data_IF_708463043248
#
_entry.id   IF_708463043248
#
_cell.length_a   1.000
_cell.length_b   1.000
_cell.length_c   1.000
_cell.angle_alpha   90.00
_cell.angle_beta   90.00
_cell.angle_gamma   90.00
#
_symmetry.space_group_name_H-M   'P 1'
#
loop_
_entity.id
_entity.type
_entity.pdbx_description
1 polymer ?
#
# COMPACT_ATOMS: atom_id res chain seq x y z
N UNK A 1 8.54 11.52 -3.35
CA UNK A 1 8.80 12.96 -2.43
C UNK A 1 10.17 12.61 -2.53
N UNK A 2 11.16 11.35 -2.16
CA UNK A 2 12.44 11.87 -1.86
C UNK A 2 13.45 12.11 -2.97
N UNK A 3 13.00 10.69 -4.05
CA UNK A 3 13.81 11.10 -5.47
C UNK A 3 13.42 12.58 -5.54
N UNK A 4 12.23 13.35 -6.03
CA UNK A 4 12.15 14.42 -6.39
C UNK A 4 12.75 15.26 -5.47
N UNK A 5 12.89 15.69 -4.07
CA UNK A 5 13.75 16.37 -3.69
C UNK A 5 15.32 16.16 -3.69
N UNK A 6 15.54 14.90 -3.78
CA UNK A 6 17.03 14.54 -4.62
C UNK A 6 17.48 15.56 -5.79
N UNK A 7 16.57 14.89 -6.89
CA UNK A 7 17.04 15.51 -7.82
C UNK A 7 17.01 17.06 -7.95
N UNK A 8 15.94 17.48 -7.67
CA UNK A 8 15.66 19.02 -7.10
C UNK A 8 16.93 19.84 -6.18
N UNK A 9 17.45 18.81 -5.21
CA UNK A 9 18.53 19.47 -4.85
C UNK A 9 19.81 19.81 -5.76
N UNK A 10 19.96 18.29 -6.60
CA UNK A 10 21.30 17.98 -7.65
C UNK A 10 20.64 19.59 -8.72
N UNK A 11 19.89 19.69 -8.97
CA UNK A 11 19.48 20.81 -10.02
C UNK A 11 18.66 21.23 -11.18
N UNK A 12 18.28 19.75 -11.35
CA UNK A 12 17.23 18.90 -12.34
C UNK A 12 15.85 19.58 -11.87
N UNK A 13 15.22 19.91 -13.07
CA UNK A 13 13.83 20.24 -13.08
C UNK A 13 13.20 19.26 -13.30
N UNK A 14 12.56 19.14 -12.26
CA UNK A 14 11.50 17.92 -11.69
C UNK A 14 9.67 17.96 -11.69
N UNK A 15 8.94 16.97 -12.32
CA UNK A 15 8.17 17.00 -12.59
C UNK A 15 7.13 15.67 -11.71
N UNK A 16 6.00 16.00 -10.66
CA UNK A 16 5.71 14.42 -10.35
C UNK A 16 4.43 14.42 -10.31
N UNK A 17 4.05 13.02 -11.39
CA UNK A 17 2.62 12.51 -11.42
C UNK A 17 2.33 12.08 -10.76
N UNK A 18 0.94 12.03 -10.30
CA UNK A 18 0.16 11.77 -9.13
C UNK A 18 -1.48 11.56 -9.49
N UNK A 19 -1.62 9.92 -9.38
CA UNK A 19 -3.18 9.80 -10.30
C UNK A 19 -4.36 10.26 -9.71
N UNK A 20 -4.29 10.63 -8.28
CA UNK A 20 -5.34 11.10 -7.20
C UNK A 20 -5.27 12.47 -6.99
N UNK A 21 -6.31 12.88 -6.15
CA UNK A 21 -6.65 14.63 -5.95
C UNK A 21 -5.21 15.39 -4.89
N UNK A 22 -4.95 14.06 -4.11
CA UNK A 22 -4.00 14.77 -2.77
C UNK A 22 -2.58 13.73 -3.60
N UNK A 23 -1.41 14.43 -3.05
CA UNK A 23 -0.05 14.06 -3.50
C UNK A 23 -0.13 12.82 -1.93
N UNK A 24 0.75 11.96 -1.84
CA UNK A 24 1.42 11.05 -0.67
C UNK A 24 0.89 9.74 -0.85
N UNK A 25 0.23 9.10 -1.67
CA UNK A 25 -0.33 8.20 -1.73
C UNK A 25 -0.42 7.35 -0.58
N UNK A 26 -0.33 6.04 0.23
CA UNK A 26 -0.48 5.71 1.24
C UNK A 26 -0.09 6.69 2.71
N UNK A 27 0.35 7.54 2.52
CA UNK A 27 0.52 8.16 3.57
C UNK A 27 -0.85 9.31 3.77
N UNK A 28 -0.99 9.51 2.65
CA UNK A 28 -2.13 10.40 2.58
C UNK A 28 -3.59 9.31 2.64
N UNK A 29 -3.82 8.59 2.03
CA UNK A 29 -5.01 7.92 1.86
C UNK A 29 -5.04 6.61 2.85
N UNK A 30 -3.97 5.91 3.06
CA UNK A 30 -3.84 4.63 3.70
C UNK A 30 -3.26 4.72 5.21
N UNK A 31 -2.85 6.02 6.21
CA UNK A 31 -2.48 5.67 7.17
C UNK A 31 -3.15 6.86 7.83
N UNK A 32 -4.30 7.10 8.88
CA UNK A 32 -5.18 7.73 10.03
C UNK A 32 -4.25 9.06 10.33
N UNK A 33 -5.41 9.59 10.14
CA UNK A 33 -4.86 11.23 11.01
C UNK A 33 -4.54 11.20 12.23
N UNK A 34 -4.89 10.35 13.16
CA UNK A 34 -4.61 9.97 14.74
C UNK A 34 -2.84 9.63 14.82
N UNK A 35 -2.32 9.07 13.33
CA UNK A 35 -1.11 8.73 13.55
C UNK A 35 -0.26 9.17 12.29
N UNK A 36 -0.49 9.71 11.52
CA UNK A 36 -0.13 10.72 10.23
C UNK A 36 -0.80 12.13 9.99
N UNK A 37 -1.17 12.93 11.21
CA UNK A 37 -1.66 14.17 10.90
C UNK A 37 -1.53 14.88 9.42
N UNK A 38 -2.07 15.33 8.47
CA UNK A 38 -1.74 15.41 6.95
C UNK A 38 -1.62 16.18 6.69
N UNK A 39 -1.45 17.79 7.92
CA UNK A 39 -0.91 18.78 7.55
C UNK A 39 0.57 18.62 7.61
N UNK A 40 1.28 17.39 7.76
CA UNK A 40 2.76 16.94 8.06
C UNK A 40 3.08 17.11 5.99
N UNK A 41 2.06 16.45 5.75
CA UNK A 41 1.99 15.62 4.03
C UNK A 41 1.64 17.62 3.37
N UNK A 42 0.77 18.08 4.31
CA UNK A 42 0.62 19.76 2.98
C UNK A 42 2.33 20.31 3.25
N UNK A 43 2.72 20.79 4.51
CA UNK A 43 4.09 21.48 4.58
C UNK A 43 5.44 20.90 3.55
N UNK A 44 5.18 19.42 3.65
CA UNK A 44 6.37 18.49 2.28
C UNK A 44 5.39 19.23 0.77
N UNK A 45 4.36 19.22 0.39
CA UNK A 45 4.38 19.53 -0.51
C UNK A 45 4.62 21.09 -0.91
N UNK A 46 4.67 21.80 -0.38
CA UNK A 46 4.28 23.40 -0.29
C UNK A 46 6.16 23.64 -0.31
N UNK A 47 6.74 22.59 0.75
CA UNK A 47 8.34 22.65 0.40
C UNK A 47 8.81 22.20 -1.08
N UNK A 48 8.05 21.46 -1.63
CA UNK A 48 8.22 20.87 -2.99
C UNK A 48 8.43 21.42 -3.92
N UNK A 49 7.32 22.93 -3.72
CA UNK A 49 6.65 23.77 -4.92
C UNK A 49 8.05 24.57 -4.81
N UNK A 50 7.97 24.91 -3.35
CA UNK A 50 9.42 25.66 -3.46
C UNK A 50 10.77 25.81 -3.89
N UNK A 51 10.63 24.66 -3.93
CA UNK A 51 11.82 23.76 -4.60
C UNK A 51 11.91 23.89 -6.17
N UNK A 52 10.61 24.67 -6.36
CA UNK A 52 10.54 24.38 -8.22
C UNK A 52 10.07 22.77 -8.90
N UNK A 53 9.45 21.81 -7.46
CA UNK A 53 9.54 21.02 -8.18
C UNK A 53 7.50 21.13 -8.39
N UNK A 54 7.38 21.02 -9.83
CA UNK A 54 5.81 20.62 -10.45
C UNK A 54 5.67 19.53 -10.05
N UNK A 55 4.04 19.61 -9.14
CA UNK A 55 3.12 18.40 -8.84
C UNK A 55 1.76 18.71 -10.30
N UNK A 56 1.77 17.52 -10.32
CA UNK A 56 0.24 17.33 -11.32
C UNK A 56 -0.33 16.27 -11.02
N UNK A 57 -1.61 16.64 -9.90
CA UNK A 57 -2.08 15.40 -9.50
C UNK A 57 -3.57 15.79 -10.00
N UNK A 58 -3.92 14.39 -10.31
CA UNK A 58 -5.40 13.82 -11.26
C UNK A 58 -5.02 13.45 -12.81
N UNK A 59 -3.58 12.79 -12.63
CA UNK A 59 -3.04 12.45 -13.86
C UNK A 59 -2.13 10.77 -13.47
N UNK A 60 -3.10 10.10 -14.46
CA UNK A 60 -2.47 8.82 -14.40
C UNK A 60 -1.72 8.21 -15.83
N UNK A 61 -0.84 7.61 -15.06
CA UNK A 61 0.69 7.49 -16.11
C UNK A 61 -0.07 6.07 -16.37
N UNK A 62 0.19 5.70 -17.87
CA UNK A 62 -0.34 4.30 -18.12
C UNK A 62 -1.55 4.08 -18.78
N UNK A 63 -2.08 5.23 -18.73
CA UNK A 63 -3.83 4.85 -18.51
C UNK A 63 -3.93 6.50 -20.27
N UNK A 64 -3.42 7.45 -19.79
CA UNK A 64 -4.03 8.55 -20.33
C UNK A 64 -2.94 9.06 -21.14
N UNK A 65 -1.70 9.18 -20.08
CA UNK A 65 -0.17 9.43 -20.79
C UNK A 65 0.44 8.38 -20.74
N UNK A 66 1.73 8.22 -21.53
CA UNK A 66 2.66 6.60 -21.51
C UNK A 66 3.87 7.34 -21.06
N UNK A 67 4.80 6.36 -20.37
CA UNK A 67 5.59 6.69 -20.40
C UNK A 67 6.81 6.96 -22.01
N UNK A 68 6.35 6.23 -22.79
CA UNK A 68 6.72 6.70 -23.67
C UNK A 68 6.72 8.17 -24.32
N UNK A 69 5.38 8.32 -23.92
CA UNK A 69 5.45 10.26 -24.40
C UNK A 69 6.17 10.60 -23.76
N UNK A 70 5.95 10.46 -22.22
CA UNK A 70 7.65 11.52 -21.40
C UNK A 70 8.62 11.29 -22.18
N UNK A 71 9.27 10.45 -22.45
CA UNK A 71 10.52 10.68 -22.50
C UNK A 71 10.50 11.07 -24.08
N UNK A 72 9.28 11.30 -25.17
CA UNK A 72 9.51 12.07 -25.94
C UNK A 72 9.56 13.51 -25.71
N UNK A 73 8.98 13.75 -25.06
CA UNK A 73 8.43 15.32 -23.96
C UNK A 73 9.88 15.66 -23.62
N UNK A 74 11.35 15.02 -23.23
CA UNK A 74 12.20 15.36 -22.87
C UNK A 74 12.59 14.88 -21.25
N UNK A 75 11.71 14.17 -20.95
CA UNK A 75 12.28 13.93 -19.91
C UNK A 75 13.54 12.94 -19.91
N UNK A 76 14.30 13.21 -18.99
CA UNK A 76 15.96 12.43 -19.34
C UNK A 76 15.94 11.17 -18.91
N UNK A 77 15.09 10.98 -17.69
CA UNK A 77 14.88 10.09 -16.57
C UNK A 77 13.71 10.18 -16.12
N UNK A 78 13.09 8.57 -15.61
CA UNK A 78 11.55 8.56 -15.08
C UNK A 78 11.83 7.29 -13.55
N UNK A 79 11.34 7.89 -12.68
CA UNK A 79 11.18 7.23 -11.22
C UNK A 79 9.81 6.79 -11.45
N UNK A 80 9.45 5.37 -11.12
CA UNK A 80 8.37 4.99 -10.58
C UNK A 80 8.37 4.38 -8.97
N UNK A 81 7.49 5.46 -8.99
CA UNK A 81 7.11 5.37 -7.14
C UNK A 81 5.93 4.92 -6.51
N UNK A 82 5.37 4.22 -7.48
CA UNK A 82 3.42 4.10 -7.30
C UNK A 82 3.14 2.85 -6.51
N UNK A 83 4.33 2.76 -5.60
CA UNK A 83 3.82 1.54 -3.68
C UNK A 83 2.91 0.44 -4.47
N UNK A 84 2.23 -0.17 -3.49
CA UNK A 84 1.52 -1.03 -3.55
C UNK A 84 0.26 -0.57 -2.98
N UNK A 85 -0.67 0.12 -3.98
CA UNK A 85 -2.03 0.85 -3.05
C UNK A 85 -3.13 -0.35 -3.65
N UNK A 86 -2.96 -1.98 -4.38
CA UNK A 86 -4.27 -2.39 -4.69
C UNK A 86 -4.24 -3.69 -3.16
N UNK A 87 -5.27 -3.42 -2.74
CA UNK A 87 -5.71 -4.28 -1.78
C UNK A 87 -5.49 -5.33 -2.42
N UNK A 88 -5.00 -7.06 -1.40
CA UNK A 88 -4.74 -8.17 -1.75
C UNK A 88 -6.19 -8.83 -1.37
N UNK A 89 -7.09 -9.77 -2.54
CA UNK A 89 -8.36 -10.36 -2.45
C UNK A 89 -7.70 -11.94 -2.22
N UNK A 90 -8.75 -12.49 -1.47
CA UNK A 90 -8.26 -13.88 -1.00
C UNK A 90 -8.95 -15.09 -1.95
N UNK A 91 -9.67 -14.28 -2.58
CA UNK A 91 -10.20 -15.19 -3.85
C UNK A 91 -11.86 -15.84 -3.35
N UNK A 92 -12.24 -15.46 -2.08
CA UNK A 92 -13.60 -16.18 -1.59
C UNK A 92 -14.31 -15.94 -1.97
N UNK A 93 -15.64 -16.67 -2.01
CA UNK A 93 -17.03 -16.55 -2.14
C UNK A 93 -17.61 -15.34 -1.18
N UNK A 94 -18.57 -14.54 -1.57
CA UNK A 94 -18.70 -12.99 -0.51
C UNK A 94 -17.40 -11.87 -0.74
N UNK A 95 -16.89 -11.77 -1.02
CA UNK A 95 -15.76 -10.49 -0.96
C UNK A 95 -16.60 -9.54 -2.03
N UNK A 96 -17.45 -9.70 -2.89
CA UNK A 96 -18.27 -8.34 -3.23
C UNK A 96 -19.35 -8.03 -2.75
N UNK A 97 -19.72 -9.17 -1.84
CA UNK A 97 -20.93 -8.37 -0.92
C UNK A 97 -20.96 -7.25 -0.25
N UNK A 98 -22.37 -6.61 -0.40
CA UNK A 98 -22.40 -5.00 0.19
C UNK A 98 -21.89 -4.54 1.57
N UNK A 99 -21.56 -5.35 2.46
CA UNK A 99 -21.15 -5.32 4.22
C UNK A 99 -19.50 -5.54 3.76
N UNK A 100 -18.72 -6.16 2.82
CA UNK A 100 -17.40 -6.50 2.56
C UNK A 100 -16.83 -5.70 1.98
N UNK A 101 -15.50 -4.77 2.95
CA UNK A 101 -14.84 -4.00 2.27
C UNK A 101 -13.21 -4.32 2.37
N UNK A 102 -12.25 -3.84 2.12
CA UNK A 102 -10.88 -3.78 1.68
C UNK A 102 -10.54 -2.22 2.27
N UNK A 103 -9.62 -3.06 3.33
CA UNK A 103 -8.79 -2.09 4.39
C UNK A 103 -8.36 -0.65 3.85
N UNK A 104 -7.41 -0.78 3.01
CA UNK A 104 -7.26 -0.02 2.04
C UNK A 104 -8.45 1.40 1.61
N UNK A 105 -9.35 0.54 1.21
CA UNK A 105 -10.21 1.22 0.51
C UNK A 105 -11.31 2.10 1.85
N UNK A 106 -11.67 1.15 2.70
CA UNK A 106 -11.91 2.09 4.07
C UNK A 106 -11.09 3.16 4.79
N UNK A 107 -9.87 3.21 4.48
CA UNK A 107 -9.07 3.73 5.23
C UNK A 107 -8.88 5.14 4.51
N UNK A 108 -9.13 4.90 2.94
CA UNK A 108 -9.11 6.09 1.91
C UNK A 108 -10.03 7.02 2.17
N UNK A 109 -11.60 6.68 2.91
CA UNK A 109 -12.82 7.57 3.03
C UNK A 109 -14.08 6.82 4.17
N UNK A 110 -12.91 6.27 5.56
CA UNK A 110 -13.74 6.27 6.60
C UNK A 110 -15.11 6.41 6.61
N UNK A 111 -15.54 7.74 6.31
CA UNK A 111 -16.59 8.58 6.67
C UNK A 111 -17.80 7.63 5.47
N UNK A 112 -17.39 7.82 4.34
CA UNK A 112 -18.16 7.33 3.55
C UNK A 112 -18.66 6.06 3.61
N UNK A 113 -18.63 5.32 4.68
CA UNK A 113 -18.84 3.61 4.97
C UNK A 113 -19.67 3.95 6.43
N UNK A 114 -20.41 2.90 6.47
CA UNK A 114 -21.63 2.89 7.57
C UNK A 114 -20.91 1.66 8.05
N UNK A 115 -19.99 0.75 9.02
CA UNK A 115 -19.97 -0.25 9.31
C UNK A 115 -20.79 -1.04 10.05
N UNK A 116 -21.77 -0.35 11.19
CA UNK A 116 -22.44 -1.18 12.00
C UNK A 116 -21.84 -1.20 13.24
N UNK A 117 -22.16 -1.66 14.04
CA UNK A 117 -21.95 -2.13 15.29
C UNK A 117 -21.33 -2.91 16.06
N UNK A 118 -20.85 -4.19 15.03
CA UNK A 118 -19.90 -5.05 14.65
C UNK A 118 -19.49 -5.53 13.61
N UNK A 119 -18.28 -5.19 13.93
CA UNK A 119 -17.07 -5.66 12.23
C UNK A 119 -16.18 -6.71 12.95
N UNK A 120 -16.22 -7.39 11.68
CA UNK A 120 -14.51 -8.45 11.35
C UNK A 120 -13.31 -7.58 10.69
N UNK A 121 -12.54 -8.24 11.20
CA UNK A 121 -11.54 -7.35 10.45
C UNK A 121 -10.40 -8.93 10.02
N UNK A 122 -10.33 -8.92 8.56
CA UNK A 122 -9.56 -10.21 8.29
C UNK A 122 -8.18 -9.85 8.40
N UNK A 123 -6.93 -10.09 9.26
CA UNK A 123 -5.53 -9.81 9.12
C UNK A 123 -4.95 -9.07 10.64
N UNK A 124 -3.77 -9.50 10.63
CA UNK A 124 -2.99 -8.72 12.02
C UNK A 124 -1.97 -8.11 11.48
N UNK A 125 -1.97 -7.62 10.41
CA UNK A 125 -0.95 -6.53 9.92
C UNK A 125 -1.00 -5.20 10.41
N UNK A 126 -0.05 -3.87 10.10
CA UNK A 126 -0.33 -2.84 11.07
C UNK A 126 -1.78 -2.02 10.43
N UNK A 127 -1.74 -1.99 9.21
CA UNK A 127 -3.14 -1.72 7.91
C UNK A 127 -4.31 -1.94 8.60
N UNK A 128 -4.34 -3.23 9.59
CA UNK A 128 -5.80 -4.06 10.20
C UNK A 128 -5.53 -3.25 11.59
N UNK A 129 -4.98 -3.17 11.88
CA UNK A 129 -4.53 -2.40 13.19
C UNK A 129 -5.19 -1.06 12.85
N UNK A 130 -5.01 -0.21 12.05
CA UNK A 130 -5.74 0.98 11.67
C UNK A 130 -7.11 0.73 11.04
N UNK A 131 -7.17 0.12 10.73
CA UNK A 131 -8.48 -0.30 10.00
C UNK A 131 -9.32 -0.46 11.44
N UNK A 132 -9.16 -0.89 12.32
CA UNK A 132 -9.49 -1.31 13.42
C UNK A 132 -9.94 -0.36 14.23
N UNK A 133 -8.42 0.62 14.15
CA UNK A 133 -8.31 1.79 15.66
C UNK A 133 -9.43 2.80 14.56
N UNK A 134 -9.64 2.79 13.57
CA UNK A 134 -10.71 3.70 12.71
C UNK A 134 -12.12 3.02 12.69
N UNK A 135 -12.35 2.18 12.55
CA UNK A 135 -13.92 1.39 12.79
C UNK A 135 -14.51 1.95 14.40
N UNK A 136 -13.13 2.08 15.70
CA UNK A 136 -13.67 2.04 16.69
C UNK A 136 -14.31 3.30 17.22
N UNK A 137 -13.02 4.60 16.13
CA UNK A 137 -13.35 5.84 16.12
C UNK A 137 -14.57 6.33 15.47
N UNK A 138 -15.27 6.13 14.45
CA UNK A 138 -16.11 5.93 13.57
C UNK A 138 -17.37 5.68 14.34
N UNK A 139 -17.43 5.09 15.37
CA UNK A 139 -18.76 4.14 16.22
C UNK A 139 -18.78 2.88 16.67
N UNK A 140 -18.16 2.01 15.68
CA UNK A 140 -18.24 0.90 15.57
C UNK A 140 -18.33 0.10 17.63
N UNK A 141 -18.78 -0.58 17.91
CA UNK A 141 -18.88 -1.23 19.34
C UNK A 141 -17.95 -2.44 19.39
N UNK A 142 -17.97 -3.60 18.64
CA UNK A 142 -17.40 -4.41 18.91
C UNK A 142 -16.48 -4.62 17.33
N UNK A 143 -15.44 -4.27 17.54
CA UNK A 143 -14.29 -4.87 16.77
C UNK A 143 -13.29 -5.83 16.76
N UNK A 144 -13.64 -6.78 16.17
CA UNK A 144 -12.17 -8.03 16.22
C UNK A 144 -11.88 -8.45 15.02
N UNK A 145 -10.33 -8.90 15.57
CA UNK A 145 -9.62 -9.04 14.43
C UNK A 145 -9.26 -10.59 14.03
N UNK A 146 -9.24 -11.15 12.72
CA UNK A 146 -9.25 -12.33 12.72
C UNK A 146 -8.10 -13.01 12.30
N UNK A 147 -6.88 -13.87 12.65
CA UNK A 147 -6.01 -13.95 11.81
C UNK A 147 -6.30 -16.05 11.92
N UNK A 148 -5.89 -17.00 10.71
CA UNK A 148 -5.59 -17.89 10.35
C UNK A 148 -4.16 -18.80 11.60
N UNK A 149 -2.89 -17.55 11.80
CA UNK A 149 -2.18 -18.62 12.59
C UNK A 149 -2.08 -17.45 13.98
N UNK A 150 -1.29 -17.80 14.52
CA UNK A 150 -1.22 -16.86 16.02
C UNK A 150 0.06 -16.25 15.83
N UNK A 151 0.42 -15.84 14.96
CA UNK A 151 1.88 -14.45 14.44
C UNK A 151 1.13 -13.56 13.83
N UNK A 152 1.09 -12.63 14.85
CA UNK A 152 1.02 -11.16 14.49
C UNK A 152 1.82 -10.27 13.75
N UNK A 153 1.67 -9.66 12.38
CA UNK A 153 2.81 -9.07 11.64
C UNK A 153 2.83 -7.50 11.85
N UNK A 154 2.35 -7.13 12.62
CA UNK A 154 2.01 -5.82 13.11
C UNK A 154 2.94 -5.41 14.01
N UNK A 155 3.82 -4.60 14.45
CA UNK A 155 4.51 -3.93 15.15
C UNK A 155 3.48 -4.10 16.76
N UNK A 156 4.59 -4.52 17.82
CA UNK A 156 3.90 -4.63 18.96
C UNK A 156 3.09 -3.34 19.55
N UNK A 157 3.55 -2.21 19.65
CA UNK A 157 3.17 -1.14 19.97
C UNK A 157 1.78 -0.62 19.10
N UNK A 158 1.71 -0.93 18.12
CA UNK A 158 0.48 -1.15 17.25
C UNK A 158 -0.85 -1.80 17.33
N UNK A 159 0.17 -3.00 17.93
CA UNK A 159 -0.97 -3.97 18.80
C UNK A 159 -1.60 -4.23 19.83
N UNK A 160 -0.57 -2.97 20.79
CA UNK A 160 -0.96 -2.63 22.01
C UNK A 160 -1.75 -1.38 22.12
N UNK A 161 -1.52 -0.53 20.97
CA UNK A 161 -2.77 1.10 20.88
C UNK A 161 -4.00 -0.02 20.63
N UNK A 162 -4.05 -0.73 19.72
CA UNK A 162 -5.55 -1.27 19.22
C UNK A 162 -6.28 -2.05 20.10
N UNK A 163 -5.48 -2.73 21.11
CA UNK A 163 -5.73 -3.58 22.57
C UNK A 163 -6.48 -2.53 23.42
N UNK A 164 -5.33 -0.95 23.49
CA UNK A 164 -6.03 0.06 24.67
C UNK A 164 -7.22 0.59 24.04
N UNK A 165 -7.42 1.17 22.62
CA UNK A 165 -8.80 1.41 21.90
C UNK A 165 -9.81 0.95 21.68
N UNK A 166 -9.74 -0.89 22.57
CA UNK A 166 -10.90 -1.31 22.72
C UNK A 166 -11.13 -2.77 21.86
N UNK A 167 -9.98 -3.03 20.79
CA UNK A 167 -10.07 -3.83 19.90
C UNK A 167 -10.15 -5.37 20.39
N UNK A 168 -10.70 -6.55 19.69
CA UNK A 168 -10.35 -8.03 20.04
C UNK A 168 -9.81 -8.30 19.52
N UNK A 169 -9.07 -9.71 19.69
CA UNK A 169 -7.78 -10.36 18.60
C UNK A 169 -8.40 -11.63 18.88
N UNK A 170 -8.68 -12.72 17.64
CA UNK A 170 -9.04 -14.08 17.57
C UNK A 170 -8.04 -14.69 16.19
N UNK A 171 -7.26 -15.66 17.25
CA UNK A 171 -6.46 -16.78 15.94
C UNK A 171 -6.81 -18.12 15.84
N UNK A 172 -6.19 -18.41 15.22
CA UNK A 172 -6.64 -20.18 14.59
C UNK A 172 -8.06 -20.07 13.76
N UNK A 173 -8.29 -18.86 13.12
CA UNK A 173 -9.53 -18.50 12.31
C UNK A 173 -9.29 -18.50 10.73
N UNK A 174 -9.43 -19.54 10.03
CA UNK A 174 -9.56 -19.38 8.66
C UNK A 174 -10.48 -19.06 8.15
N UNK A 175 -10.53 -18.08 7.23
CA UNK A 175 -11.93 -17.91 6.40
C UNK A 175 -12.16 -18.67 5.16
N UNK A 176 -13.11 -18.81 5.12
CA UNK A 176 -13.82 -19.77 4.09
C UNK A 176 -14.99 -19.19 2.68
N UNK A 177 -15.15 -18.54 3.36
CA UNK A 177 -16.18 -17.55 3.25
C UNK A 177 -17.16 -16.46 3.48
N UNK A 178 -17.29 -15.17 3.07
CA UNK A 178 -18.47 -14.29 3.68
C UNK A 178 -19.92 -14.50 3.34
N UNK A 179 -20.81 -13.98 3.92
CA UNK A 179 -21.70 -14.10 3.63
C UNK A 179 -22.80 -12.74 4.53
N UNK A 180 -23.67 -12.23 3.87
CA UNK A 180 -24.75 -10.91 4.82
C UNK A 180 -24.89 -11.33 6.29
N UNK A 181 -24.61 -12.08 6.98
CA UNK A 181 -24.41 -12.65 8.52
C UNK A 181 -22.86 -12.35 8.14
N UNK A 182 -21.84 -12.22 7.93
CA UNK A 182 -20.56 -11.75 8.12
C UNK A 182 -19.48 -13.11 7.72
N UNK A 183 -18.42 -13.15 8.46
CA UNK A 183 -17.52 -14.26 7.85
C UNK A 183 -17.56 -15.73 8.77
N UNK A 184 -17.40 -16.80 7.56
CA UNK A 184 -17.28 -18.04 8.38
C UNK A 184 -16.03 -18.48 8.27
N UNK A 185 -16.05 -18.93 8.93
CA UNK A 185 -14.45 -19.37 9.47
C UNK A 185 -14.42 -21.44 9.76
N UNK A 186 -12.93 -21.81 9.62
CA UNK A 186 -12.90 -23.05 10.26
C UNK A 186 -11.68 -22.64 11.48
N UNK A 187 -11.97 -23.34 12.71
CA UNK A 187 -10.87 -23.33 13.56
C UNK A 187 -9.47 -24.10 12.77
N UNK A 188 -8.33 -23.56 13.94
CA UNK A 188 -6.88 -24.47 12.96
C UNK A 188 -6.97 -25.09 14.25
N UNK A 189 -6.14 -25.95 13.89
CA UNK A 189 -5.62 -27.46 14.80
C UNK A 189 -4.05 -27.09 14.69
N UNK A 190 -3.68 -26.53 16.44
CA UNK A 190 -2.42 -26.62 16.23
C UNK A 190 -1.43 -27.80 16.78
N UNK A 191 -0.22 -27.96 16.49
CA UNK A 191 0.79 -28.71 17.43
C UNK A 191 1.23 -27.53 18.41
N UNK A 192 2.19 -28.87 19.36
CA UNK A 192 2.86 -27.91 20.31
C UNK A 192 4.03 -26.50 19.84
N UNK A 193 4.17 -26.31 18.55
CA UNK A 193 4.68 -25.54 18.01
C UNK A 193 4.33 -24.47 17.90
N UNK A 194 2.56 -24.48 17.70
CA UNK A 194 1.95 -23.55 17.15
C UNK A 194 1.81 -23.38 15.59
N UNK A 195 2.09 -24.71 15.23
CA UNK A 195 2.06 -25.00 14.20
C UNK A 195 0.85 -25.55 13.48
N UNK A 196 0.14 -25.12 12.08
CA UNK A 196 -1.54 -25.99 11.91
C UNK A 196 -1.24 -27.03 11.34
N UNK A 197 -1.82 -28.22 11.93
CA UNK A 197 -2.03 -28.95 11.45
C UNK A 197 -3.13 -29.94 11.11
N UNK A 198 -4.37 -28.79 10.61
CA UNK A 198 -5.30 -29.33 10.36
C UNK A 198 -6.68 -28.22 10.76
N UNK A 199 -7.75 -28.49 10.12
CA UNK A 199 -8.85 -27.67 10.73
C UNK A 199 -10.16 -28.46 11.43
N UNK A 200 -10.85 -27.70 12.08
CA UNK A 200 -12.19 -28.57 12.60
C UNK A 200 -13.03 -28.49 11.39
N UNK A 201 -14.16 -29.71 11.50
CA UNK A 201 -14.45 -30.12 10.29
C UNK A 201 -16.02 -28.93 10.36
N UNK A 202 -16.36 -28.44 11.30
CA UNK A 202 -17.42 -28.02 11.79
C UNK A 202 -17.33 -26.17 11.54
N UNK A 203 -17.35 -25.48 10.45
CA UNK A 203 -17.72 -24.44 10.09
C UNK A 203 -18.15 -23.41 11.38
N UNK A 204 -17.35 -22.28 11.43
CA UNK A 204 -17.74 -21.17 12.41
C UNK A 204 -18.63 -20.02 11.80
N UNK A 205 -19.73 -19.52 12.00
CA UNK A 205 -20.80 -18.60 11.42
C UNK A 205 -20.14 -17.43 12.58
N UNK A 206 -20.04 -16.40 12.17
CA UNK A 206 -19.24 -14.66 12.85
C UNK A 206 -20.46 -14.14 12.70
N UNK A 207 -21.40 -13.40 13.87
CA UNK A 207 -22.29 -12.21 12.89
C UNK A 207 -21.09 -11.18 13.32
N UNK A 208 -21.48 -10.03 12.39
CA UNK A 208 -20.83 -8.60 11.59
C UNK A 208 -21.51 -8.28 10.75
N UNK A 209 -21.95 -6.96 11.33
CA UNK A 209 -22.76 -6.05 10.19
C UNK A 209 -21.49 -5.77 8.94
N UNK A 210 -20.45 -5.38 8.90
CA UNK A 210 -19.60 -5.54 8.37
C UNK A 210 -18.07 -6.62 8.44
N UNK A 211 -17.71 -7.01 6.97
CA UNK A 211 -16.48 -7.56 7.05
C UNK A 211 -15.63 -7.03 6.56
N UNK A 212 -14.43 -6.93 7.07
CA UNK A 212 -12.96 -5.28 6.21
C UNK A 212 -11.96 -6.75 6.44
N UNK A 213 -11.76 -6.74 4.73
CA UNK A 213 -10.35 -8.06 4.55
C UNK A 213 -9.09 -7.01 4.46
N UNK A 214 -7.79 -7.32 5.35
CA UNK A 214 -6.79 -6.38 5.32
C UNK A 214 -5.86 -7.22 5.83
N UNK A 215 -5.15 -8.08 4.53
CA UNK A 215 -4.73 -9.19 4.14
C UNK A 215 -3.06 -8.76 4.01
N UNK A 216 -2.77 -7.26 3.07
CA UNK A 216 -1.59 -6.98 2.53
C UNK A 216 -2.06 -6.04 1.31
N UNK A 217 -1.14 -5.84 0.34
CA UNK A 217 -1.76 -5.01 -0.53
C UNK A 217 -0.11 -5.14 -1.48
N UNK A 218 -0.98 -4.91 -2.81
CA UNK A 218 0.36 -5.33 -3.90
C UNK A 218 0.45 -4.41 -4.66
N UNK A 219 1.61 -4.05 -5.97
CA UNK A 219 1.44 -3.03 -7.03
C UNK A 219 0.27 -3.36 -7.74
N UNK A 220 0.15 -2.00 -8.40
CA UNK A 220 -0.71 -1.98 -9.50
C UNK A 220 -0.31 -2.11 -11.70
N UNK A 221 -0.72 -3.50 -11.73
CA UNK A 221 0.44 -3.81 -12.78
C UNK A 221 0.40 -3.15 -13.82
N UNK A 222 -0.43 -2.46 -14.21
CA UNK A 222 -1.08 -1.56 -15.50
C UNK A 222 -0.32 -1.09 -15.69
N UNK A 223 0.75 0.28 -15.22
CA UNK A 223 1.69 0.39 -15.94
C UNK A 223 2.75 -0.19 -16.59
N UNK A 224 3.30 -0.98 -15.58
CA UNK A 224 4.00 -1.97 -16.58
C UNK A 224 3.76 -3.10 -17.84
N UNK A 225 2.03 -3.10 -17.81
CA UNK A 225 1.75 -3.59 -18.54
C UNK A 225 1.57 -3.20 -19.90
N UNK A 226 1.36 -1.92 -19.70
CA UNK A 226 0.96 -0.61 -21.33
C UNK A 226 2.26 -0.12 -21.19
N UNK A 227 3.43 0.04 -20.82
CA UNK A 227 4.86 0.57 -21.29
C UNK A 227 5.94 -0.73 -21.31
N UNK A 228 6.22 -1.01 -22.79
CA UNK A 228 6.99 -2.00 -23.34
C UNK A 228 8.64 -1.46 -22.78
N UNK A 229 8.99 -3.12 -22.26
CA UNK A 229 10.52 -3.06 -22.08
C UNK A 229 10.42 -2.98 -20.12
N UNK A 230 8.97 -2.71 -19.85
CA UNK A 230 9.59 -2.86 -18.12
C UNK A 230 8.71 -4.46 -17.85
N UNK A 231 10.00 -4.84 -16.86
CA UNK A 231 9.22 -6.33 -16.63
C UNK A 231 8.95 -6.28 -15.33
N UNK A 232 8.34 -7.36 -14.61
CA UNK A 232 7.86 -7.76 -13.30
C UNK A 232 8.11 -9.02 -12.69
N UNK A 233 8.44 -9.44 -11.98
CA UNK A 233 8.93 -9.97 -11.32
C UNK A 233 7.66 -11.23 -10.88
N UNK A 234 7.95 -12.74 -10.91
CA UNK A 234 6.73 -13.26 -10.59
C UNK A 234 5.84 -13.05 -9.29
N UNK A 235 6.27 -12.37 -8.42
CA UNK A 235 5.54 -12.05 -7.34
C UNK A 235 4.53 -10.49 -8.02
N UNK A 236 5.21 -9.84 -9.39
CA UNK A 236 4.43 -9.21 -9.47
C UNK A 236 5.11 -7.66 -9.61
N UNK A 237 5.70 -7.30 -9.15
CA UNK A 237 6.71 -6.29 -8.46
C UNK A 237 8.06 -5.95 -9.51
N UNK A 238 7.94 -4.69 -9.77
CA UNK A 238 8.71 -4.10 -10.76
C UNK A 238 10.39 -4.66 -10.51
N UNK A 239 11.15 -5.03 -11.71
CA UNK A 239 12.51 -5.46 -11.68
C UNK A 239 13.46 -4.82 -12.04
N UNK A 240 14.36 -4.56 -10.75
CA UNK A 240 15.17 -3.33 -11.12
C UNK A 240 16.53 -4.05 -10.79
N UNK A 241 17.65 -3.60 -11.07
CA UNK A 241 18.86 -4.04 -11.10
C UNK A 241 19.52 -3.37 -9.93
N UNK A 242 21.06 -3.38 -9.06
CA UNK A 242 21.62 -3.39 -7.88
C UNK A 242 21.50 -1.81 -7.74
N UNK A 243 21.42 -0.91 -9.09
CA UNK A 243 21.03 0.70 -9.03
C UNK A 243 19.57 1.34 -9.27
N UNK A 244 19.24 0.26 -8.99
CA UNK A 244 17.59 0.67 -8.97
C UNK A 244 16.88 1.24 -10.49
N UNK A 245 17.76 0.63 -11.70
CA UNK A 245 17.41 0.83 -13.15
C UNK A 245 16.34 -0.44 -13.22
N UNK A 246 15.45 0.03 -13.94
CA UNK A 246 14.17 -1.09 -14.66
C UNK A 246 15.06 -1.87 -15.55
N UNK A 247 14.55 -3.03 -15.88
CA UNK A 247 14.81 -3.44 -17.68
C UNK A 247 14.90 -2.33 -18.43
N UNK A 248 14.28 -1.52 -18.41
CA UNK A 248 13.73 -0.25 -19.58
C UNK A 248 14.79 0.90 -19.21
N UNK A 249 15.91 1.06 -20.29
CA UNK A 249 17.44 2.10 -20.04
C UNK A 249 16.14 3.65 -19.50
N UNK A 250 16.71 4.02 -18.63
CA UNK A 250 16.83 5.91 -18.28
C UNK A 250 15.15 5.23 -17.22
N UNK A 251 14.55 4.20 -17.16
CA UNK A 251 13.58 4.39 -15.94
C UNK A 251 14.09 3.56 -14.62
N UNK A 252 13.48 4.46 -13.90
CA UNK A 252 14.07 3.52 -11.91
C UNK A 252 13.14 3.34 -11.44
N UNK A 253 12.85 2.63 -10.62
CA UNK A 253 11.62 2.05 -9.63
C UNK A 253 12.24 2.32 -7.89
N UNK A 254 11.18 2.50 -7.11
CA UNK A 254 11.92 1.55 -5.53
C UNK A 254 10.89 1.87 -4.69
N UNK A 255 11.07 1.66 -3.76
CA UNK A 255 9.80 1.10 -2.13
C UNK A 255 9.26 0.29 -3.08
N UNK A 256 7.71 0.01 -2.24
CA UNK A 256 6.67 -0.53 -2.67
C UNK A 256 6.75 -1.33 -3.73
N UNK A 257 7.04 -0.68 -4.79
CA UNK A 257 6.60 -1.24 -5.94
C UNK A 257 7.34 -2.36 -6.75
N UNK A 258 9.00 -2.05 -5.70
CA UNK A 258 9.78 -3.17 -6.37
C UNK A 258 10.02 -4.35 -5.22
N UNK A 259 9.94 -3.52 -3.79
CA UNK A 259 9.92 -4.58 -2.29
C UNK A 259 8.58 -5.55 -1.78
N UNK A 260 7.39 -4.85 -2.15
CA UNK A 260 6.60 -5.00 -1.72
C UNK A 260 6.21 -4.53 -0.77
N UNK A 261 5.27 -4.28 -0.10
CA UNK A 261 5.02 -3.35 1.16
C UNK A 261 5.96 -4.05 2.33
N UNK A 262 6.41 -2.63 2.61
CA UNK A 262 7.43 -2.35 3.61
C UNK A 262 7.09 -1.26 4.46
N UNK A 263 7.94 -0.53 4.86
CA UNK A 263 8.12 0.63 6.21
C UNK A 263 8.53 1.79 5.14
N UNK A 264 7.98 3.07 5.91
CA UNK A 264 8.47 4.23 4.59
C UNK A 264 10.14 4.43 5.17
N UNK A 265 10.88 3.98 6.00
CA UNK A 265 12.16 4.18 6.01
C UNK A 265 12.51 2.91 5.15
N UNK A 266 12.29 2.02 4.66
CA UNK A 266 12.65 1.31 3.50
C UNK A 266 12.21 2.23 2.26
N UNK A 267 11.42 2.49 2.21
CA UNK A 267 11.21 3.38 0.84
C UNK A 267 11.62 4.48 0.34
N UNK A 268 12.22 5.31 1.39
CA UNK A 268 13.13 6.61 1.63
C UNK A 268 14.67 6.24 1.21
N UNK A 269 14.81 5.07 2.13
CA UNK A 269 16.56 4.12 1.65
C UNK A 269 16.88 3.75 0.16
N UNK A 270 15.58 3.39 -0.16
CA UNK A 270 15.66 3.09 -1.46
C UNK A 270 15.53 4.26 -2.35
N UNK A 271 14.86 4.92 -2.30
CA UNK A 271 14.75 6.31 -3.14
C UNK A 271 15.94 7.29 -3.22
N UNK A 272 16.51 7.12 -2.16
CA UNK A 272 17.71 8.10 -1.57
C UNK A 272 19.01 7.34 -3.27
N UNK A 273 18.96 5.96 -2.63
CA UNK A 273 19.93 5.04 -4.04
C UNK A 273 19.50 5.50 -5.58
N UNK A 274 18.25 5.30 -5.40
CA UNK A 274 17.54 5.12 -6.86
C UNK A 274 18.06 6.72 -7.02
N UNK A 275 17.77 7.80 -7.15
CA UNK A 275 18.26 8.89 -6.95
C UNK A 275 19.54 9.55 -7.60
N UNK A 276 20.25 9.23 -6.75
CA UNK A 276 21.78 8.85 -6.95
C UNK A 276 22.42 8.06 -8.35
N UNK A 277 21.57 6.84 -8.48
CA UNK A 277 21.61 6.13 -10.01
C UNK A 277 21.49 7.01 -11.19
N UNK A 278 20.06 7.78 -10.62
CA UNK A 278 19.21 8.71 -11.64
C UNK A 278 20.16 9.80 -12.16
N UNK A 279 21.06 10.59 -10.96
CA UNK A 279 21.81 11.72 -11.44
C UNK A 279 23.18 10.89 -12.12
N UNK A 280 24.07 9.84 -11.10
CA UNK A 280 25.28 9.46 -12.42
C UNK A 280 24.38 9.01 -14.07
N UNK A 281 22.90 8.27 -14.22
CA UNK A 281 22.98 7.84 -15.37
C UNK A 281 22.55 9.54 -16.11
N UNK A 282 21.88 10.18 -16.15
CA UNK A 282 21.73 11.78 -16.57
C UNK A 282 22.74 12.31 -16.86
N UNK A 283 23.98 12.37 -16.30
CA UNK A 283 25.53 12.71 -16.26
C UNK A 283 26.35 11.82 -17.38
N UNK A 284 26.03 10.58 -17.62
CA UNK A 284 27.05 9.82 -18.71
C UNK A 284 26.08 10.49 -19.76
N UNK A 285 24.45 10.39 -19.72
CA UNK A 285 24.10 10.78 -21.31
C UNK A 285 24.35 12.08 -22.08
N UNK A 286 24.99 13.43 -21.19
CA UNK A 286 25.21 14.61 -21.31
C UNK A 286 26.68 14.36 -21.98
N UNK A 287 27.28 13.48 -21.30
CA UNK A 287 28.75 13.65 -22.08
C UNK A 287 29.50 12.60 -23.17
N UNK A 288 27.98 11.90 -23.59
CA UNK A 288 27.98 11.10 -24.64
C UNK A 288 27.08 11.67 -26.07
N UNK A 289 26.40 13.05 -25.61
CA UNK A 289 25.76 13.56 -26.85
C UNK A 289 26.60 14.76 -26.98
N UNK A 290 27.44 15.25 -26.21
CA UNK A 290 28.67 16.41 -26.77
C UNK A 290 29.84 15.75 -27.75
#
# INVERSE_FOLDING_TARGET
MTVAIKLAEAGYPVTVFEWKGKFGGLLQYGIPEFRLPKSFLERYQARMEEMGITIRTNTTIGSVLMIDELLRDGYSSIFIGTGAEKPRTLGLQGESLGNVLFGLNYLANPRGHKLGDTVAIIGMGNAAMDVARTALRNGSRHVTLYARSKNVTASSSEVSYTELDGAEFVFGMHIEKITDEGPVFRKAVFNEKDEIIGYEEEPVQIHADSTIISISQVPRRKLARTTEGLELTDRGLLEVDENYMTTRPGVFGAGDVVTGAKTVVHAVDGAKKAAAAMIRYMERDLTETN
#
